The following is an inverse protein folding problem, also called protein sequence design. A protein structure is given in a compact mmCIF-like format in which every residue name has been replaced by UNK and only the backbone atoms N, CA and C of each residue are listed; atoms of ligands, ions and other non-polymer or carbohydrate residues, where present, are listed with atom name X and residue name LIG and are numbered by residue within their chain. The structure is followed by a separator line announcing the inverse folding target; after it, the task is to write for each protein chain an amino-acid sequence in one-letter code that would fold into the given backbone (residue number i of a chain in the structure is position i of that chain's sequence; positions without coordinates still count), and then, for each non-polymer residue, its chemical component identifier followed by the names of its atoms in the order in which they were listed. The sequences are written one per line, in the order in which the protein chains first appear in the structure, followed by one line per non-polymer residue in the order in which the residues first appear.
data_IF_150238946307
#
_entry.id   IF_150238946307
#
_cell.length_a   1.000
_cell.length_b   1.000
_cell.length_c   1.000
_cell.angle_alpha   90.00
_cell.angle_beta   90.00
_cell.angle_gamma   90.00
#
_symmetry.space_group_name_H-M   'P 1'
#
loop_
_entity.id
_entity.type
_entity.pdbx_description
1 polymer ?
#
# COMPACT_ATOMS: atom_id res chain seq x y z
N UNK A 1 -10.60 16.45 -17.03
CA UNK A 1 -10.49 15.60 -16.07
C UNK A 1 -8.70 15.67 -16.25
N UNK A 2 -8.79 15.82 -14.52
CA UNK A 2 -6.87 15.81 -14.30
C UNK A 2 -7.07 14.35 -14.07
N UNK A 3 -5.40 13.83 -14.60
CA UNK A 3 -4.88 12.57 -14.26
C UNK A 3 -3.98 12.71 -13.83
N UNK A 4 -3.88 11.70 -12.38
CA UNK A 4 -2.62 12.15 -11.20
C UNK A 4 -2.24 11.08 -11.15
N UNK A 5 -0.30 11.62 -11.31
CA UNK A 5 0.58 10.07 -11.25
C UNK A 5 0.45 9.99 -9.41
N UNK A 6 0.10 9.15 -9.49
CA UNK A 6 0.24 7.84 -8.45
C UNK A 6 1.12 6.96 -7.97
N UNK A 7 1.33 6.77 -6.32
CA UNK A 7 2.34 5.31 -5.82
C UNK A 7 1.35 5.10 -4.69
N UNK A 8 1.04 3.35 -5.09
CA UNK A 8 0.71 2.68 -3.61
C UNK A 8 1.94 1.90 -3.34
N UNK A 9 2.41 2.19 -2.38
CA UNK A 9 3.78 1.86 -1.82
C UNK A 9 3.61 1.30 0.18
N UNK A 10 4.90 -0.02 0.30
CA UNK A 10 4.54 0.03 1.52
C UNK A 10 5.49 -1.01 1.90
N UNK A 11 5.50 -1.90 3.10
CA UNK A 11 5.68 -3.06 3.40
C UNK A 11 4.65 -4.19 4.20
N UNK A 12 4.60 -4.98 3.63
CA UNK A 12 3.77 -5.84 4.72
C UNK A 12 4.37 -7.21 4.88
N UNK A 13 4.14 -7.53 6.46
CA UNK A 13 4.39 -8.64 7.23
C UNK A 13 3.38 -9.48 6.79
N UNK A 14 3.64 -10.54 6.02
CA UNK A 14 2.85 -12.05 5.32
C UNK A 14 2.91 -12.79 6.46
N UNK A 15 1.67 -13.79 6.87
CA UNK A 15 1.62 -15.30 7.61
C UNK A 15 2.72 -16.21 6.91
N UNK A 16 3.21 -17.03 7.67
CA UNK A 16 3.73 -17.95 6.97
C UNK A 16 2.79 -18.84 6.02
N UNK A 17 4.08 -19.03 5.32
CA UNK A 17 3.38 -20.18 3.50
C UNK A 17 2.55 -19.13 2.70
N UNK A 18 2.77 -18.07 2.67
CA UNK A 18 1.89 -17.21 1.79
C UNK A 18 3.15 -17.10 0.60
N UNK A 19 2.43 -18.16 -0.57
CA UNK A 19 3.23 -18.03 -1.40
C UNK A 19 2.66 -16.85 -2.61
N UNK A 20 3.76 -16.60 -3.65
CA UNK A 20 3.60 -15.40 -4.58
C UNK A 20 2.15 -15.87 -5.76
N UNK A 21 1.44 -16.87 -5.70
CA UNK A 21 -0.20 -17.11 -6.63
C UNK A 21 -1.02 -16.36 -5.43
N UNK A 22 -0.74 -16.62 -3.58
CA UNK A 22 -1.94 -15.57 -3.02
C UNK A 22 -1.33 -14.18 -2.88
N UNK A 23 -0.52 -13.86 -3.36
CA UNK A 23 0.03 -12.48 -3.49
C UNK A 23 -0.84 -11.84 -4.89
N UNK A 24 -0.33 -12.70 -5.85
CA UNK A 24 -1.12 -12.31 -7.27
C UNK A 24 -2.25 -12.58 -7.75
N UNK A 25 -3.03 -12.86 -6.69
CA UNK A 25 -4.49 -12.87 -6.66
C UNK A 25 -4.90 -11.99 -5.64
N UNK A 26 -4.43 -11.70 -4.70
CA UNK A 26 -4.87 -11.09 -3.65
C UNK A 26 -4.41 -9.26 -4.41
N UNK A 27 -3.61 -8.95 -5.79
CA UNK A 27 -3.31 -8.08 -6.34
C UNK A 27 -4.20 -7.74 -7.47
N UNK A 28 -4.64 -9.12 -7.81
CA UNK A 28 -5.38 -9.14 -9.41
C UNK A 28 -6.04 -7.88 -10.17
N UNK A 29 -6.61 -7.45 -9.27
CA UNK A 29 -7.70 -6.76 -9.39
C UNK A 29 -7.12 -5.25 -9.66
N UNK A 30 -6.22 -4.68 -9.17
CA UNK A 30 -5.46 -3.59 -9.24
C UNK A 30 -4.42 -3.48 -10.21
N UNK A 31 -3.87 -4.74 -10.51
CA UNK A 31 -2.88 -4.83 -11.96
C UNK A 31 -3.60 -4.56 -13.30
N UNK A 32 -5.11 -5.39 -13.21
CA UNK A 32 -5.71 -5.49 -14.06
C UNK A 32 -6.19 -4.46 -14.59
N UNK A 33 -7.26 -3.77 -13.68
CA UNK A 33 -7.88 -2.57 -14.26
C UNK A 33 -6.67 -1.28 -14.43
N UNK A 34 -5.42 -1.60 -14.40
CA UNK A 34 -4.18 -0.85 -15.03
C UNK A 34 -3.16 -1.21 -16.12
N UNK A 35 -3.95 -2.27 -16.46
CA UNK A 35 -3.43 -3.36 -17.54
C UNK A 35 -1.81 -3.39 -17.41
N UNK A 36 -1.51 -3.86 -16.21
CA UNK A 36 0.06 -4.41 -15.12
C UNK A 36 -0.35 -6.46 -15.10
N UNK A 37 0.86 -7.05 -15.15
CA UNK A 37 0.77 -8.23 -14.37
C UNK A 37 1.81 -8.43 -13.88
N UNK A 38 1.46 -9.17 -12.66
CA UNK A 38 2.27 -9.38 -11.34
C UNK A 38 3.88 -9.80 -12.15
N UNK A 39 3.23 -10.54 -12.84
CA UNK A 39 5.21 -11.10 -13.16
C UNK A 39 6.53 -10.14 -13.50
N UNK A 40 5.24 -8.63 -14.06
CA UNK A 40 5.99 -7.46 -14.47
C UNK A 40 6.53 -6.76 -13.71
N UNK A 41 5.50 -6.51 -12.85
CA UNK A 41 6.00 -5.95 -11.58
C UNK A 41 6.86 -6.04 -10.43
N UNK A 42 7.17 -7.34 -10.47
CA UNK A 42 8.10 -8.58 -9.82
C UNK A 42 9.58 -7.86 -10.33
N UNK A 43 9.41 -8.06 -11.42
CA UNK A 43 10.22 -7.44 -12.70
C UNK A 43 10.96 -6.37 -12.61
N UNK A 44 10.48 -5.57 -12.32
CA UNK A 44 10.32 -4.25 -12.25
C UNK A 44 10.58 -3.45 -11.43
N UNK A 45 10.52 -4.84 -10.07
CA UNK A 45 11.00 -3.96 -8.83
C UNK A 45 9.34 -3.75 -7.79
N UNK A 46 8.60 -3.15 -8.54
CA UNK A 46 7.45 -2.89 -7.85
C UNK A 46 6.64 -3.77 -6.89
N UNK A 47 6.73 -4.69 -7.13
CA UNK A 47 6.19 -6.08 -5.84
C UNK A 47 8.17 -7.39 -5.82
N UNK A 48 8.10 -6.82 -4.63
CA UNK A 48 9.48 -7.13 -4.11
C UNK A 48 9.59 -8.18 -3.14
N UNK A 49 9.76 -9.40 -3.13
CA UNK A 49 9.94 -9.91 -1.71
C UNK A 49 11.31 -9.88 -1.08
N UNK A 50 12.06 -9.39 0.19
CA UNK A 50 12.80 -9.47 0.80
C UNK A 50 13.14 -10.71 1.26
N UNK A 51 12.27 -11.25 1.76
CA UNK A 51 11.78 -12.88 2.38
C UNK A 51 10.79 -13.56 2.46
N UNK A 52 10.25 -14.18 2.97
CA UNK A 52 9.30 -15.51 2.78
C UNK A 52 8.34 -14.57 3.47
N UNK A 53 8.29 -13.46 4.60
CA UNK A 53 7.46 -13.06 4.74
C UNK A 53 7.04 -11.72 4.33
N UNK A 54 8.25 -10.98 4.32
CA UNK A 54 8.07 -9.28 4.06
C UNK A 54 7.79 -9.28 2.73
N UNK A 55 6.40 -8.34 2.35
CA UNK A 55 6.33 -8.00 1.12
C UNK A 55 6.55 -6.30 0.63
N UNK A 56 6.86 -6.19 -0.12
CA UNK A 56 7.51 -4.54 -0.17
C UNK A 56 6.49 -4.41 -1.60
N UNK A 57 5.77 -3.15 -1.54
CA UNK A 57 5.01 -3.12 -2.45
C UNK A 57 5.31 -1.19 -2.96
N UNK A 58 5.70 -0.98 -4.27
CA UNK A 58 5.73 0.35 -4.89
C UNK A 58 5.01 0.43 -6.15
N UNK A 59 4.22 0.44 -6.43
CA UNK A 59 2.86 0.44 -7.81
C UNK A 59 2.65 1.15 -8.33
N UNK A 60 3.31 1.99 -9.45
CA UNK A 60 3.18 3.30 -9.91
C UNK A 60 1.51 3.22 -10.65
N UNK A 61 0.94 4.08 -10.58
CA UNK A 61 -0.40 3.86 -11.30
C UNK A 61 -0.69 5.33 -12.04
N UNK A 62 -1.63 5.42 -12.95
CA UNK A 62 -2.38 6.98 -13.04
C UNK A 62 -3.68 7.11 -12.50
N UNK A 63 -4.22 8.08 -11.93
CA UNK A 63 -5.73 8.31 -11.25
C UNK A 63 -6.34 9.30 -11.90
N UNK A 64 -7.53 8.72 -11.99
CA UNK A 64 -8.99 9.61 -12.87
C UNK A 64 -9.57 10.19 -11.64
N UNK A 65 -9.16 11.28 -11.89
CA UNK A 65 -10.25 12.29 -11.01
C UNK A 65 -10.05 12.56 -9.82
N UNK A 66 -10.50 13.53 -8.65
CA UNK A 66 -10.31 14.23 -7.30
C UNK A 66 -11.11 12.91 -6.57
N UNK A 67 -10.73 11.81 -6.62
CA UNK A 67 -11.70 11.00 -5.86
C UNK A 67 -10.50 9.81 -5.13
N UNK A 68 -10.09 10.02 -4.16
CA UNK A 68 -8.69 9.33 -3.39
C UNK A 68 -9.04 8.39 -3.03
N UNK A 69 -9.96 7.47 -3.03
CA UNK A 69 -10.53 5.89 -3.03
C UNK A 69 -10.87 5.56 -4.14
N UNK A 70 -10.00 4.58 -4.31
CA UNK A 70 -10.16 3.83 -5.89
C UNK A 70 -11.02 2.37 -5.42
N UNK A 71 -12.02 2.20 -5.91
CA UNK A 71 -12.20 0.37 -5.32
C UNK A 71 -11.64 -0.40 -5.93
N UNK A 72 -10.58 -0.36 -6.50
CA UNK A 72 -9.61 -1.37 -6.51
C UNK A 72 -8.85 -1.64 -5.65
N UNK A 73 -8.06 -0.71 -5.21
CA UNK A 73 -7.25 -0.40 -4.11
C UNK A 73 -8.11 -0.96 -2.76
N UNK A 74 -9.56 -0.78 -2.71
CA UNK A 74 -9.68 -0.95 -1.36
C UNK A 74 -9.86 -2.99 -1.56
N UNK A 75 -10.51 -3.12 -2.62
CA UNK A 75 -10.51 -4.61 -3.23
C UNK A 75 -9.07 -5.71 -2.74
N UNK A 76 -8.04 -5.08 -3.12
CA UNK A 76 -6.91 -5.08 -3.08
C UNK A 76 -6.05 -5.25 -1.39
N UNK A 77 -6.16 -4.21 -1.00
CA UNK A 77 -6.82 -3.95 0.34
C UNK A 77 -6.97 -5.04 1.09
N UNK A 78 -8.50 -4.84 1.31
CA UNK A 78 -8.88 -6.28 1.94
C UNK A 78 -8.52 -7.86 1.33
N UNK A 79 -8.26 -8.25 0.30
CA UNK A 79 -7.50 -9.31 -0.12
C UNK A 79 -6.20 -9.56 0.77
N UNK A 80 -5.54 -8.43 0.92
CA UNK A 80 -3.80 -8.44 1.06
C UNK A 80 -3.98 -8.97 2.46
N UNK A 81 -5.73 -7.93 3.49
CA UNK A 81 -6.05 -8.38 4.82
C UNK A 81 -5.56 -10.05 5.19
N UNK A 82 -6.24 -10.91 4.31
CA UNK A 82 -6.64 -11.99 5.17
C UNK A 82 -4.89 -12.77 4.74
N UNK A 83 -3.97 -12.16 4.26
CA UNK A 83 -2.54 -12.52 3.75
C UNK A 83 -1.43 -11.80 5.38
N UNK A 84 -2.11 -11.27 5.53
CA UNK A 84 -0.82 -10.55 6.74
C UNK A 84 -0.68 -11.06 8.18
N UNK A 85 0.20 -11.20 9.02
CA UNK A 85 0.45 -11.58 10.17
C UNK A 85 -0.57 -10.62 11.19
N UNK A 86 -0.13 -9.28 11.39
CA UNK A 86 -0.12 -8.25 12.40
C UNK A 86 -0.78 -7.87 12.27
N UNK A 87 -1.51 -7.33 10.57
CA UNK A 87 -1.66 -6.03 10.11
C UNK A 87 -0.64 -5.20 9.55
N UNK A 88 -1.36 -4.05 8.81
CA UNK A 88 0.23 -3.55 8.41
C UNK A 88 -1.16 -2.21 7.80
N UNK A 89 0.25 -1.34 6.97
CA UNK A 89 -0.71 0.39 6.20
C UNK A 89 0.43 0.15 5.04
N UNK A 90 -0.27 0.59 3.88
CA UNK A 90 0.08 1.03 2.69
C UNK A 90 0.01 2.49 2.45
N UNK A 91 0.38 3.39 1.60
CA UNK A 91 0.32 4.60 1.28
C UNK A 91 0.22 4.53 -0.21
N UNK A 92 -0.89 6.10 -0.45
CA UNK A 92 -1.69 5.97 -1.48
C UNK A 92 -0.52 8.11 -1.52
N UNK A 93 0.60 7.62 -2.87
CA UNK A 93 1.32 9.33 -3.24
C UNK A 93 0.64 9.44 -4.33
N UNK A 94 -0.03 10.92 -4.24
CA UNK A 94 -0.08 11.74 -5.30
C UNK A 94 0.89 12.44 -5.49
N UNK A 95 1.60 12.14 -6.38
CA UNK A 95 2.87 13.04 -6.84
C UNK A 95 2.14 14.74 -7.90
N UNK A 96 1.42 14.87 -7.74
CA UNK A 96 0.37 15.71 -8.67
C UNK A 96 -0.27 16.42 -8.06
N UNK A 97 -0.68 16.91 -6.95
CA UNK A 97 -0.83 17.73 -6.07
C UNK A 97 -0.25 19.08 -5.36
N UNK A 98 1.27 19.22 -5.97
CA UNK A 98 2.18 20.38 -5.31
C UNK A 98 1.74 20.92 -3.84
N UNK A 99 1.38 19.59 -3.21
CA UNK A 99 1.17 19.89 -1.38
C UNK A 99 1.65 18.72 -1.18
N UNK A 100 2.74 18.23 -0.43
CA UNK A 100 3.30 16.88 -0.19
C UNK A 100 2.46 16.28 0.71
N UNK A 101 2.10 17.52 1.69
CA UNK A 101 1.55 16.89 3.01
C UNK A 101 0.13 16.52 2.72
N UNK A 102 -0.45 16.97 1.51
CA UNK A 102 -2.02 16.30 1.51
C UNK A 102 -2.07 15.07 0.61
N UNK A 103 -0.91 15.06 -0.25
CA UNK A 103 -0.64 14.07 -0.77
C UNK A 103 -0.54 12.23 -0.66
N UNK A 104 -0.38 12.30 0.76
CA UNK A 104 -0.70 10.59 0.93
C UNK A 104 -1.65 10.27 2.06
N UNK A 105 -2.26 9.40 1.29
CA UNK A 105 -3.80 8.79 2.14
C UNK A 105 -3.23 7.37 2.42
N UNK A 106 -3.21 6.78 3.27
CA UNK A 106 -2.88 5.86 4.34
C UNK A 106 -4.20 4.67 4.53
N UNK A 107 -3.48 3.50 4.10
CA UNK A 107 -5.11 1.97 4.07
C UNK A 107 -4.47 0.62 4.93
N UNK A 108 -5.40 0.72 5.92
CA UNK A 108 -5.27 -0.11 6.68
C UNK A 108 -5.61 -1.43 6.22
N UNK A 109 -4.13 -2.59 6.32
CA UNK A 109 -5.04 -4.24 5.91
C UNK A 109 -4.70 -4.77 7.51
N UNK A 110 -5.31 -5.65 7.08
CA UNK A 110 -5.64 -6.84 7.95
C UNK A 110 -6.73 -7.07 7.65
N UNK A 111 -6.75 -8.57 8.50
CA UNK A 111 -7.76 -9.60 8.07
C UNK A 111 -8.99 -8.99 9.17
N UNK A 112 -9.05 -8.81 10.21
CA UNK A 112 -10.04 -8.24 11.44
C UNK A 112 -10.20 -6.61 11.33
N UNK A 113 -11.79 -6.33 11.70
CA UNK A 113 -11.59 -4.65 12.05
C UNK A 113 -10.68 -4.23 12.99
N UNK A 114 -10.04 -5.36 13.92
CA UNK A 114 -9.27 -5.34 15.16
C UNK A 114 -7.85 -5.15 14.90
N UNK A 115 -7.51 -5.82 13.46
CA UNK A 115 -6.24 -5.66 12.59
C UNK A 115 -5.72 -3.94 12.18
N UNK A 116 -6.86 -3.70 11.47
CA UNK A 116 -6.90 -2.79 10.89
C UNK A 116 -7.43 -1.47 11.42
N UNK A 117 -7.81 -1.21 12.71
CA UNK A 117 -7.87 -0.34 13.78
C UNK A 117 -6.25 -0.20 14.37
N UNK A 118 -5.71 -1.50 14.83
CA UNK A 118 -3.94 -1.33 15.09
C UNK A 118 -3.06 -0.75 14.15
N UNK A 119 -3.23 -1.53 12.85
CA UNK A 119 -2.93 -0.61 11.84
C UNK A 119 -2.48 1.05 12.15
N UNK A 120 -3.60 1.25 12.01
CA UNK A 120 -3.76 2.81 12.27
C UNK A 120 -3.61 3.39 13.14
N UNK A 121 -3.49 2.76 14.33
CA UNK A 121 -2.57 3.76 16.11
C UNK A 121 -1.29 3.68 15.61
N UNK A 122 -0.70 1.91 15.22
CA UNK A 122 0.83 2.28 14.47
C UNK A 122 1.30 3.07 13.69
N UNK A 123 0.49 3.31 12.61
CA UNK A 123 0.92 4.30 12.00
C UNK A 123 0.52 5.45 12.28
N UNK A 124 -0.58 5.92 13.31
CA UNK A 124 -0.20 7.59 13.40
C UNK A 124 0.80 7.56 14.31
N UNK A 125 1.54 6.90 15.54
CA UNK A 125 2.88 6.39 16.24
C UNK A 125 3.90 6.71 15.22
N UNK A 126 3.98 6.28 14.01
CA UNK A 126 4.87 6.16 13.32
C UNK A 126 5.31 7.80 12.66
N UNK A 127 4.24 8.11 12.38
CA UNK A 127 3.78 9.52 12.02
C UNK A 127 4.09 10.48 12.57
N UNK A 128 3.80 10.25 14.50
CA UNK A 128 4.49 11.08 15.33
C UNK A 128 5.68 11.54 15.85
N UNK A 129 6.32 9.93 15.70
CA UNK A 129 7.90 9.75 15.64
C UNK A 129 8.33 10.51 14.71
N UNK A 130 7.91 10.55 13.58
CA UNK A 130 8.85 11.12 12.34
C UNK A 130 8.64 12.89 12.08
N UNK A 131 7.75 13.02 12.94
CA UNK A 131 7.46 14.21 13.05
C UNK A 131 8.29 14.82 14.40
N UNK A 132 8.31 14.09 15.74
CA UNK A 132 9.66 14.55 16.74
C UNK A 132 10.37 14.48 16.12
N UNK A 133 11.04 13.62 15.28
CA UNK A 133 12.86 13.43 14.81
C UNK A 133 13.15 14.34 14.24
N UNK A 134 11.98 15.27 12.96
CA UNK A 134 12.32 16.44 11.94
C UNK A 134 11.98 17.52 13.33
N UNK A 135 11.89 17.69 14.16
CA UNK A 135 11.73 19.00 14.78
C UNK A 135 13.32 18.98 15.90
N UNK A 136 13.64 17.84 16.11
CA UNK A 136 14.80 18.13 16.44
C UNK A 136 16.43 18.29 16.00
N UNK A 137 16.13 18.17 14.78
CA UNK A 137 17.05 18.74 13.80
C UNK A 137 16.71 20.64 13.39
N UNK A 138 16.19 21.01 13.75
CA UNK A 138 15.93 22.46 13.65
C UNK A 138 16.29 23.21 14.85
#
# INVERSE_FOLDING_TARGET
MSSHQCCLRGTLELRPNVDDQAVAHALGPLLDCRGKTYEKEVLEGAIDRTDAQTLHLSIDFWCTGGGYRIDEIDAAVESLGALVADGGYLELVDYDTGDTDAAITPYFVGETLRDRNLACVQYGLFQAEQWLTHRSEI
#
